data_IF_045944576296
#
_entry.id   IF_045944576296
#
_cell.length_a   1.000
_cell.length_b   1.000
_cell.length_c   1.000
_cell.angle_alpha   90.00
_cell.angle_beta   90.00
_cell.angle_gamma   90.00
#
_symmetry.space_group_name_H-M   'P 1'
#
loop_
_entity.id
_entity.type
_entity.pdbx_description
1 polymer ?
#
# COMPACT_ATOMS: atom_id res chain seq x y z
N UNK A 1 26.43 4.37 8.72
CA UNK A 1 24.92 5.57 8.63
C UNK A 1 23.70 4.94 7.97
N UNK A 2 22.97 5.14 8.87
CA UNK A 2 21.40 4.53 8.87
C UNK A 2 20.87 5.31 6.92
N UNK A 3 20.73 3.85 6.25
CA UNK A 3 20.23 3.77 5.16
C UNK A 3 18.69 4.92 5.19
N UNK A 4 17.99 5.20 4.20
CA UNK A 4 17.31 6.11 4.14
C UNK A 4 16.16 5.14 2.67
N UNK A 5 15.12 4.93 3.21
CA UNK A 5 14.39 4.12 2.43
C UNK A 5 12.71 4.73 2.13
N UNK A 6 12.27 5.12 0.81
CA UNK A 6 10.69 5.52 0.53
C UNK A 6 10.13 4.42 -0.31
N UNK A 7 8.84 3.82 0.60
CA UNK A 7 8.16 2.46 0.72
C UNK A 7 6.56 3.37 0.28
N UNK A 8 6.35 2.99 -0.73
CA UNK A 8 5.10 3.35 -1.32
C UNK A 8 4.00 2.40 -2.00
N UNK A 9 3.10 1.93 -2.01
CA UNK A 9 2.90 1.02 -2.83
C UNK A 9 0.79 1.26 -3.26
N UNK A 10 0.64 1.09 -4.66
CA UNK A 10 -0.88 0.55 -5.03
C UNK A 10 -0.70 -0.54 -5.31
N UNK A 11 -2.05 -1.36 -5.43
CA UNK A 11 -2.38 -2.85 -5.95
C UNK A 11 -4.14 -2.11 -6.49
N UNK A 12 -4.54 -2.81 -7.83
CA UNK A 12 -5.15 -3.26 -8.38
C UNK A 12 -4.93 -4.05 -9.94
N UNK A 13 -6.03 -5.03 -9.64
CA UNK A 13 -5.94 -5.94 -11.25
C UNK A 13 -6.89 -5.74 -11.81
N UNK A 14 -7.24 -5.47 -13.21
CA UNK A 14 -7.54 -5.01 -14.20
C UNK A 14 -8.55 -6.30 -14.69
N UNK A 15 -10.07 -6.38 -14.82
CA UNK A 15 -10.88 -6.90 -15.24
C UNK A 15 -11.63 -6.26 -16.20
N UNK A 16 -10.85 -6.18 -17.73
CA UNK A 16 -11.14 -5.44 -19.06
C UNK A 16 -12.80 -6.08 -18.94
N UNK A 17 -13.46 -6.91 -18.69
CA UNK A 17 -15.03 -7.15 -19.44
C UNK A 17 -16.10 -6.94 -17.82
N UNK A 18 -14.99 -5.82 -16.96
CA UNK A 18 -16.02 -5.37 -16.17
C UNK A 18 -16.47 -3.84 -16.39
N UNK A 19 -17.93 -3.93 -16.24
CA UNK A 19 -18.06 -2.26 -16.50
C UNK A 19 -18.16 -1.56 -16.06
N UNK A 20 -17.91 -1.62 -14.35
CA UNK A 20 -17.35 -0.87 -13.11
C UNK A 20 -15.99 -0.71 -12.99
N UNK A 21 -15.95 0.90 -13.49
CA UNK A 21 -14.21 1.43 -13.08
C UNK A 21 -13.82 1.28 -11.88
N UNK A 22 -12.53 1.12 -11.40
CA UNK A 22 -11.47 1.27 -10.39
C UNK A 22 -11.67 2.65 -9.96
N UNK A 23 -12.76 3.32 -9.89
CA UNK A 23 -12.08 4.49 -9.14
C UNK A 23 -11.53 5.38 -7.62
N UNK A 24 -11.25 6.59 -7.48
CA UNK A 24 -10.80 6.97 -5.89
C UNK A 24 -11.67 6.27 -5.14
N UNK A 25 -13.43 5.85 -5.46
CA UNK A 25 -14.21 5.48 -4.37
C UNK A 25 -13.93 4.09 -4.27
N UNK A 26 -13.83 3.76 -5.51
CA UNK A 26 -13.02 2.10 -5.28
C UNK A 26 -11.74 1.95 -4.27
N UNK A 27 -10.96 2.66 -4.20
CA UNK A 27 -9.76 2.35 -3.60
C UNK A 27 -10.05 2.77 -1.93
N UNK A 28 -10.95 3.98 -1.59
CA UNK A 28 -11.32 3.93 -0.54
C UNK A 28 -12.05 3.23 -0.01
N UNK A 29 -12.52 2.76 -0.30
CA UNK A 29 -13.89 1.90 0.14
C UNK A 29 -12.89 0.10 0.50
N UNK A 30 -11.66 -0.12 0.30
CA UNK A 30 -10.48 -0.97 0.71
C UNK A 30 -9.25 -0.65 1.15
N UNK A 31 -8.71 -0.07 0.69
CA UNK A 31 -7.76 0.51 1.18
C UNK A 31 -6.84 1.35 0.60
N UNK A 32 -6.94 3.11 1.40
CA UNK A 32 -6.28 4.38 1.18
C UNK A 32 -5.78 4.96 2.31
N UNK A 33 -4.58 4.18 3.05
CA UNK A 33 -3.71 5.43 3.86
C UNK A 33 -2.70 6.18 3.55
N UNK A 34 -2.29 7.24 3.96
CA UNK A 34 -2.21 8.00 3.77
C UNK A 34 -0.43 8.14 5.20
N UNK A 35 0.48 9.01 4.96
CA UNK A 35 1.46 9.37 6.00
C UNK A 35 1.07 8.24 6.88
N UNK A 36 1.61 8.52 8.27
CA UNK A 36 1.73 7.27 9.19
C UNK A 36 0.74 6.64 9.65
N UNK A 37 -0.45 6.42 8.75
CA UNK A 37 -1.31 5.71 8.84
C UNK A 37 -1.01 4.53 8.02
N UNK A 38 -0.05 4.64 6.98
CA UNK A 38 0.24 3.03 6.68
C UNK A 38 0.99 2.40 7.54
N UNK A 39 2.05 3.08 8.36
CA UNK A 39 2.92 2.11 9.18
C UNK A 39 2.15 1.79 10.20
N UNK A 40 1.25 2.14 10.77
CA UNK A 40 0.19 2.09 11.84
C UNK A 40 -0.92 1.00 11.57
N UNK A 41 -1.20 0.61 10.30
CA UNK A 41 -2.26 -0.28 9.22
C UNK A 41 -1.71 -0.95 8.71
N UNK A 42 -0.41 -1.15 8.08
CA UNK A 42 0.29 -2.23 7.49
C UNK A 42 1.35 -3.09 8.53
N UNK A 43 1.76 -2.26 9.56
CA UNK A 43 2.41 -3.52 10.54
C UNK A 43 1.92 -4.79 11.12
N UNK A 44 2.70 -5.84 10.96
CA UNK A 44 2.37 -7.16 11.54
C UNK A 44 0.89 -7.58 10.64
N UNK A 45 1.25 -7.00 8.93
CA UNK A 45 0.26 -7.65 8.24
C UNK A 45 1.02 -8.93 7.00
N UNK A 46 0.59 -9.81 6.56
CA UNK A 46 1.17 -10.75 5.71
C UNK A 46 1.33 -10.09 4.16
N UNK A 47 1.44 -8.84 4.45
CA UNK A 47 1.59 -8.17 2.78
C UNK A 47 3.25 -7.59 2.49
N UNK A 48 3.09 -7.32 1.65
CA UNK A 48 4.44 -6.42 0.76
C UNK A 48 5.11 -5.39 2.13
N UNK A 49 3.99 -4.94 1.96
CA UNK A 49 4.05 -3.57 3.04
C UNK A 49 4.58 -3.75 4.56
N UNK A 50 3.66 -5.23 5.27
CA UNK A 50 3.95 -5.25 6.11
C UNK A 50 5.91 -5.75 6.36
N UNK A 51 5.72 -6.93 5.16
CA UNK A 51 7.25 -7.47 5.34
C UNK A 51 8.61 -6.62 4.92
N UNK A 52 8.14 -5.15 3.78
CA UNK A 52 9.08 -4.18 4.18
C UNK A 52 9.43 -2.92 5.65
N UNK A 53 8.52 -2.75 6.12
CA UNK A 53 8.59 -2.75 7.37
C UNK A 53 8.72 -3.31 8.30
N UNK A 54 8.56 -4.65 8.64
CA UNK A 54 9.85 -6.00 9.65
C UNK A 54 11.26 -5.90 8.96
N UNK A 55 11.41 -5.79 7.89
CA UNK A 55 12.97 -5.54 7.15
C UNK A 55 13.84 -4.39 7.73
N UNK A 56 12.94 -3.24 7.76
CA UNK A 56 13.44 -2.23 8.35
C UNK A 56 14.12 -1.74 9.51
N UNK A 57 13.12 -2.51 10.54
CA UNK A 57 13.10 -2.74 11.86
C UNK A 57 14.17 -3.44 12.30
N UNK A 58 14.61 -4.73 11.27
CA UNK A 58 15.12 -5.84 11.66
C UNK A 58 16.69 -5.08 10.87
N UNK A 59 16.52 -4.59 9.74
CA UNK A 59 18.16 -3.41 9.76
C UNK A 59 18.33 -2.41 9.80
N UNK A 60 17.94 -1.72 10.97
CA UNK A 60 17.92 -0.57 11.48
C UNK A 60 17.88 0.58 10.37
N UNK A 61 17.06 0.91 9.27
CA UNK A 61 16.58 1.35 8.30
C UNK A 61 15.48 2.51 8.44
N UNK A 62 15.92 4.06 8.04
CA UNK A 62 14.66 4.45 8.02
C UNK A 62 13.95 4.78 6.99
N UNK A 63 12.76 4.55 7.48
CA UNK A 63 11.48 4.51 6.60
C UNK A 63 10.55 5.84 6.29
N UNK A 64 10.49 6.25 5.25
CA UNK A 64 9.36 7.12 4.69
C UNK A 64 8.34 6.50 3.65
N UNK A 65 7.03 6.46 4.38
CA UNK A 65 5.63 6.25 3.95
C UNK A 65 4.81 6.47 3.42
N UNK A 66 4.74 7.35 2.43
CA UNK A 66 3.63 8.47 2.07
C UNK A 66 2.08 7.97 1.71
N UNK A 67 2.20 6.55 0.99
CA UNK A 67 0.93 6.00 0.73
C UNK A 67 1.14 4.43 0.65
N UNK A 68 -0.44 3.85 0.77
CA UNK A 68 -0.87 2.63 0.48
C UNK A 68 -2.34 2.84 0.22
N UNK A 69 -2.32 2.46 -1.03
CA UNK A 69 -3.41 2.03 -1.83
C UNK A 69 -3.93 0.91 -2.35
N UNK A 70 -5.11 0.18 -2.40
CA UNK A 70 -5.60 -1.10 -3.05
C UNK A 70 -7.12 -1.09 -2.75
N UNK A 71 -7.88 -1.93 -4.23
CA UNK A 71 -8.61 -1.47 -4.61
C UNK A 71 -8.81 -3.07 -5.21
N UNK A 72 -10.84 -3.39 -4.56
CA UNK A 72 -11.33 -4.57 -5.48
C UNK A 72 -10.55 -4.51 -6.57
N UNK A 73 -10.63 -5.75 -7.16
CA UNK A 73 -10.37 -6.31 -8.66
C UNK A 73 -11.64 -6.17 -9.17
N UNK A 74 -11.05 -4.98 -10.63
CA UNK A 74 -12.71 -4.82 -10.77
C UNK A 74 -12.27 -3.72 -12.25
N UNK A 75 -13.01 -3.17 -13.07
CA UNK A 75 -12.70 -2.38 -14.45
C UNK A 75 -11.44 -1.08 -14.45
N UNK A 76 -11.35 -0.60 -15.19
CA UNK A 76 -10.21 0.14 -15.90
C UNK A 76 -10.24 1.60 -14.45
N UNK A 77 -9.11 1.36 -14.33
CA UNK A 77 -8.37 2.85 -13.32
C UNK A 77 -8.52 3.99 -14.52
#
# INVERSE_FOLDING_TARGET
MTKRVLIAGFKHETNTFSKLPTDMAAYKARTYYRDDEVARKMRGTATEIGAALDAAEKHGWSIRHPIYANATPSGKV
#
